data_IF_776995419580
#
_entry.id   IF_776995419580
#
_cell.length_a   1.000
_cell.length_b   1.000
_cell.length_c   1.000
_cell.angle_alpha   90.00
_cell.angle_beta   90.00
_cell.angle_gamma   90.00
#
_symmetry.space_group_name_H-M   'P 1'
#
loop_
_entity.id
_entity.type
_entity.pdbx_description
1 polymer ?
#
# COMPACT_ATOMS: atom_id res chain seq x y z
N UNK A 1 -49.86 -6.46 -39.20
CA UNK A 1 -48.45 -6.70 -40.18
C UNK A 1 -47.19 -5.52 -40.00
N UNK A 2 -46.21 -5.52 -39.92
CA UNK A 2 -45.03 -5.10 -40.55
C UNK A 2 -45.07 -3.98 -39.15
N UNK A 3 -43.92 -4.11 -38.11
CA UNK A 3 -42.63 -3.70 -38.43
C UNK A 3 -42.48 -2.03 -37.91
N UNK A 4 -42.02 -2.01 -36.49
CA UNK A 4 -40.67 -1.82 -35.86
C UNK A 4 -39.68 -0.70 -36.43
N UNK A 5 -39.79 0.14 -35.26
CA UNK A 5 -38.63 1.05 -35.38
C UNK A 5 -38.35 1.77 -34.37
N UNK A 6 -37.61 0.89 -33.47
CA UNK A 6 -36.89 0.71 -32.05
C UNK A 6 -36.18 1.20 -32.60
N UNK A 7 -34.99 2.71 -33.13
CA UNK A 7 -34.23 3.04 -32.81
C UNK A 7 -33.27 3.06 -31.29
N UNK A 8 -33.12 2.50 -31.09
CA UNK A 8 -31.95 2.15 -29.63
C UNK A 8 -30.56 2.26 -30.11
N UNK A 9 -30.33 3.81 -30.78
CA UNK A 9 -28.87 3.37 -31.27
C UNK A 9 -27.88 3.58 -29.73
N UNK A 10 -27.25 2.25 -30.00
CA UNK A 10 -26.03 1.17 -29.62
C UNK A 10 -25.25 2.08 -29.66
N UNK A 11 -24.74 2.50 -28.44
CA UNK A 11 -23.39 3.52 -27.93
C UNK A 11 -22.23 2.45 -26.93
N UNK A 12 -22.23 1.74 -27.54
CA UNK A 12 -21.34 0.68 -27.06
C UNK A 12 -20.03 1.26 -27.09
N UNK A 13 -20.04 2.36 -26.12
CA UNK A 13 -18.15 2.69 -26.15
C UNK A 13 -17.72 1.49 -25.12
N UNK A 14 -17.53 1.02 -25.98
CA UNK A 14 -16.11 -0.49 -25.31
C UNK A 14 -14.38 0.41 -25.59
N UNK A 15 -14.71 1.45 -24.44
CA UNK A 15 -13.38 1.80 -23.46
C UNK A 15 -12.68 0.14 -22.99
N UNK A 16 -11.78 -0.10 -24.54
CA UNK A 16 -11.02 -1.34 -23.94
C UNK A 16 -9.56 -0.67 -23.62
N UNK A 17 -9.64 0.50 -23.08
CA UNK A 17 -8.02 1.34 -22.43
C UNK A 17 -7.38 -0.39 -21.79
N UNK A 18 -6.49 -0.75 -22.67
CA UNK A 18 -5.33 -1.90 -22.20
C UNK A 18 -4.30 -0.49 -21.49
N UNK A 19 -4.27 -0.10 -20.72
CA UNK A 19 -3.06 0.45 -19.63
C UNK A 19 -2.57 -0.03 -19.75
N UNK A 20 -1.25 -0.37 -20.75
CA UNK A 20 0.33 -0.78 -20.30
C UNK A 20 1.07 -0.14 -18.82
N UNK A 21 0.52 -0.75 -17.86
CA UNK A 21 0.79 -0.64 -16.49
C UNK A 21 2.46 -0.52 -16.54
N UNK A 22 2.32 0.86 -15.98
CA UNK A 22 4.02 1.34 -16.11
C UNK A 22 4.22 1.12 -14.48
N UNK A 23 5.53 0.30 -14.30
CA UNK A 23 5.93 0.46 -13.02
C UNK A 23 6.03 1.30 -12.38
N UNK A 24 5.76 2.60 -12.43
CA UNK A 24 6.24 4.19 -11.65
C UNK A 24 4.51 4.03 -11.24
N UNK A 25 3.92 4.11 -12.15
CA UNK A 25 2.57 4.12 -11.77
C UNK A 25 1.91 2.92 -10.60
N UNK A 26 2.22 1.87 -10.70
CA UNK A 26 2.12 0.69 -10.19
C UNK A 26 2.81 0.69 -8.73
N UNK A 27 4.34 1.52 -8.84
CA UNK A 27 4.90 2.04 -7.54
C UNK A 27 3.84 3.08 -6.62
N UNK A 28 3.43 3.80 -6.97
CA UNK A 28 2.24 4.98 -6.54
C UNK A 28 1.21 3.97 -5.91
N UNK A 29 0.67 3.27 -6.48
CA UNK A 29 -0.72 2.58 -5.99
C UNK A 29 0.01 1.47 -4.71
N UNK A 30 0.99 0.79 -5.18
CA UNK A 30 1.05 -0.08 -4.00
C UNK A 30 1.74 1.04 -2.83
N UNK A 31 2.27 2.02 -2.76
CA UNK A 31 2.90 2.79 -1.53
C UNK A 31 1.53 3.27 -0.63
N UNK A 32 0.97 4.05 -1.46
CA UNK A 32 -0.67 4.47 -1.09
C UNK A 32 -1.18 3.24 -0.45
N UNK A 33 -1.64 2.63 -0.67
CA UNK A 33 -2.24 1.21 -0.33
C UNK A 33 -1.59 0.75 0.99
N UNK A 34 -0.28 0.43 1.01
CA UNK A 34 0.40 0.06 2.47
C UNK A 34 0.47 1.06 3.12
N UNK A 35 0.16 2.65 2.90
CA UNK A 35 0.04 3.98 3.68
C UNK A 35 -1.32 4.04 4.09
N UNK A 36 -1.99 3.24 3.61
CA UNK A 36 -3.22 3.38 4.04
C UNK A 36 -3.78 1.55 5.21
N UNK A 37 -3.09 0.75 4.81
CA UNK A 37 -2.80 -0.34 5.49
C UNK A 37 -2.58 0.05 6.97
N UNK A 38 -1.49 0.57 7.21
CA UNK A 38 -0.27 1.31 8.40
C UNK A 38 -1.64 2.41 9.02
N UNK A 39 -2.24 3.06 7.92
CA UNK A 39 -2.88 4.15 9.18
C UNK A 39 -4.00 4.09 9.51
N UNK A 40 -4.84 2.80 9.27
CA UNK A 40 -5.76 2.27 9.72
C UNK A 40 -5.65 1.17 10.81
N UNK A 41 -4.34 1.08 11.40
CA UNK A 41 -4.01 0.19 12.70
C UNK A 41 -4.24 -1.71 11.49
N UNK A 42 -4.41 -1.84 10.37
CA UNK A 42 -3.93 -2.96 9.77
C UNK A 42 -2.63 -3.44 9.22
N UNK A 43 -2.02 -3.43 10.29
CA UNK A 43 -0.64 -3.78 10.07
C UNK A 43 -0.30 -5.44 9.57
N UNK A 44 -1.18 -6.09 9.69
CA UNK A 44 -1.16 -7.79 9.27
C UNK A 44 -1.85 -7.82 8.08
N UNK A 45 -2.29 -6.71 7.31
CA UNK A 45 -2.57 -6.18 6.20
C UNK A 45 -1.14 -5.67 5.42
N UNK A 46 -0.67 -4.85 6.11
CA UNK A 46 0.37 -4.54 5.73
C UNK A 46 1.59 -5.43 5.05
N UNK A 47 1.41 -6.54 6.17
CA UNK A 47 2.55 -7.78 6.11
C UNK A 47 2.67 -8.24 4.59
N UNK A 48 1.48 -8.02 3.81
CA UNK A 48 1.03 -8.56 2.46
C UNK A 48 1.67 -8.17 1.12
N UNK A 49 2.24 -6.48 1.60
CA UNK A 49 3.10 -6.13 0.66
C UNK A 49 4.73 -6.10 0.81
N UNK A 50 4.92 -7.47 2.01
CA UNK A 50 6.54 -7.87 1.82
C UNK A 50 6.53 -8.91 1.43
N UNK A 51 7.68 -8.91 0.57
CA UNK A 51 8.42 -9.97 -0.86
C UNK A 51 8.59 -11.39 0.39
N UNK A 52 8.96 -10.94 1.61
CA UNK A 52 8.78 -12.27 2.80
C UNK A 52 7.81 -11.96 3.89
N UNK A 53 6.75 -12.57 3.59
CA UNK A 53 5.58 -11.90 4.87
C UNK A 53 5.82 -13.11 5.86
N UNK A 54 6.26 -12.67 6.70
CA UNK A 54 6.31 -13.19 8.02
C UNK A 54 5.10 -13.95 8.61
N UNK A 55 4.80 -15.06 8.85
CA UNK A 55 3.99 -15.74 9.31
C UNK A 55 3.83 -15.98 10.15
N UNK A 56 4.15 -15.24 11.51
CA UNK A 56 4.22 -15.44 13.28
C UNK A 56 2.99 -14.52 13.65
N UNK A 57 1.69 -13.93 12.74
CA UNK A 57 0.88 -13.42 13.43
C UNK A 57 -0.05 -14.23 14.67
N UNK A 58 0.63 -14.15 15.64
CA UNK A 58 0.28 -14.39 16.98
C UNK A 58 -0.90 -13.73 17.92
N UNK A 59 -2.02 -14.59 18.47
CA UNK A 59 -3.03 -13.32 19.53
C UNK A 59 -2.22 -12.64 20.18
N UNK A 60 -1.12 -12.53 20.73
CA UNK A 60 -0.58 -12.06 21.32
C UNK A 60 0.24 -10.68 20.89
N UNK A 61 0.84 -10.75 19.61
CA UNK A 61 1.04 -9.79 18.34
C UNK A 61 0.13 -8.68 18.14
N UNK A 62 -1.04 -9.45 17.70
CA UNK A 62 -2.11 -8.60 17.45
C UNK A 62 -2.95 -8.08 18.55
N UNK A 63 -2.80 -8.50 19.26
CA UNK A 63 -3.33 -7.46 20.90
C UNK A 63 -2.30 -6.23 21.06
N UNK A 64 -0.97 -6.82 20.94
CA UNK A 64 -0.56 -5.90 21.16
C UNK A 64 -0.57 -4.68 19.56
N UNK A 65 -0.07 -5.08 18.75
CA UNK A 65 -0.47 -4.26 17.77
C UNK A 65 -1.78 -3.14 17.30
N UNK A 66 -2.93 -3.86 17.80
CA UNK A 66 -4.60 -3.03 17.94
C UNK A 66 -4.37 -2.26 19.07
N UNK A 67 -3.49 -2.01 19.69
CA UNK A 67 -3.57 -0.77 20.26
C UNK A 67 -2.74 0.52 20.10
N UNK A 68 -2.25 0.35 18.90
CA UNK A 68 -1.64 1.32 18.19
C UNK A 68 -2.40 2.05 17.77
N UNK A 69 -2.68 3.32 17.89
CA UNK A 69 -3.53 4.11 16.99
C UNK A 69 -2.55 5.31 15.85
N UNK A 70 -2.24 4.74 14.67
CA UNK A 70 -1.88 5.95 13.79
C UNK A 70 -2.65 7.05 13.58
N UNK A 71 -2.29 8.37 14.04
CA UNK A 71 -2.43 9.90 13.71
C UNK A 71 -1.78 10.31 12.64
N UNK A 72 -0.81 9.98 11.76
CA UNK A 72 -0.32 10.53 10.69
C UNK A 72 0.68 9.55 10.01
N UNK A 73 0.40 9.68 8.95
CA UNK A 73 1.67 9.24 7.67
C UNK A 73 2.69 9.99 7.37
N UNK A 74 3.49 10.41 6.72
CA UNK A 74 4.18 11.73 5.89
C UNK A 74 5.04 10.99 5.27
N UNK A 75 5.35 11.16 4.01
CA UNK A 75 6.53 10.47 3.07
C UNK A 75 6.98 12.17 3.36
N UNK A 76 8.32 11.48 4.08
CA UNK A 76 9.35 13.03 3.89
C UNK A 76 10.55 12.71 2.89
N UNK A 77 11.36 11.52 1.93
CA UNK A 77 11.76 11.42 0.82
C UNK A 77 11.63 10.39 0.04
N UNK A 78 11.43 9.96 -0.92
CA UNK A 78 11.09 9.19 -2.03
C UNK A 78 11.93 9.02 -3.00
N UNK A 79 12.99 7.90 -3.52
CA UNK A 79 13.85 7.97 -4.50
C UNK A 79 13.29 6.82 -5.29
N UNK A 80 13.70 6.70 -6.30
CA UNK A 80 13.06 6.11 -7.47
C UNK A 80 14.58 5.88 -7.60
N UNK A 81 15.14 4.57 -7.88
CA UNK A 81 16.75 4.02 -8.50
C UNK A 81 16.86 4.32 -10.40
N UNK A 82 17.28 4.39 -10.98
CA UNK A 82 17.41 4.49 -12.27
C UNK A 82 17.21 3.74 -13.29
N UNK A 83 16.80 2.33 -12.44
CA UNK A 83 16.47 0.82 -13.34
C UNK A 83 15.17 1.06 -12.96
N UNK A 84 14.22 1.67 -12.56
CA UNK A 84 13.04 1.99 -12.23
C UNK A 84 12.05 0.23 -12.20
N UNK A 85 13.15 -0.19 -10.88
CA UNK A 85 12.63 -1.39 -10.08
C UNK A 85 12.97 -1.48 -8.56
N UNK A 86 13.80 0.08 -8.11
CA UNK A 86 14.12 -0.28 -7.01
C UNK A 86 13.76 1.31 -6.26
N UNK A 87 12.91 1.12 -4.99
CA UNK A 87 12.84 2.54 -4.45
C UNK A 87 13.12 2.80 -3.38
N UNK A 88 13.02 3.62 -2.44
CA UNK A 88 13.90 3.88 -0.56
C UNK A 88 12.80 5.06 -0.66
N UNK A 89 11.97 4.90 0.39
CA UNK A 89 11.36 5.81 1.18
C UNK A 89 11.53 6.00 2.62
N UNK A 90 11.40 7.46 3.16
CA UNK A 90 11.16 7.45 4.32
C UNK A 90 10.03 8.50 4.46
N UNK A 91 9.59 7.59 5.61
CA UNK A 91 8.26 8.13 6.57
C UNK A 91 7.79 8.31 7.57
N UNK A 92 7.37 9.58 8.22
CA UNK A 92 7.03 9.88 9.80
C UNK A 92 5.96 9.21 9.87
N UNK A 93 5.91 8.31 10.59
CA UNK A 93 4.50 7.63 11.58
C UNK A 93 4.12 8.26 12.38
N UNK A 94 3.07 8.84 12.79
CA UNK A 94 2.58 9.77 13.98
C UNK A 94 1.14 8.08 14.66
N UNK A 95 1.58 8.52 16.02
CA UNK A 95 0.96 7.18 16.68
C UNK A 95 0.71 7.48 17.99
N UNK A 96 -0.30 6.72 18.75
CA UNK A 96 0.00 6.88 20.36
C UNK A 96 -0.27 5.40 20.52
N UNK A 97 -0.80 5.14 21.91
CA UNK A 97 -1.39 3.53 22.10
C UNK A 97 -2.16 3.95 23.30
N UNK A 98 -3.40 3.39 22.83
CA UNK A 98 -4.86 3.36 23.92
C UNK A 98 -4.55 3.20 25.27
N UNK A 99 -3.05 3.05 25.95
CA UNK A 99 -2.95 3.12 27.35
C UNK A 99 -2.63 4.54 27.90
N UNK A 100 -2.20 5.12 26.99
CA UNK A 100 -1.57 6.19 27.62
C UNK A 100 -1.62 7.54 27.09
N UNK A 101 -2.67 7.33 25.50
CA UNK A 101 -2.34 8.22 24.35
C UNK A 101 -2.06 9.57 24.48
N UNK A 102 -0.66 9.32 24.57
CA UNK A 102 0.55 10.50 24.10
C UNK A 102 1.34 10.03 22.83
N UNK A 103 1.30 11.35 21.90
CA UNK A 103 1.38 11.19 20.93
C UNK A 103 2.67 10.91 20.55
N UNK A 104 3.55 9.93 19.77
CA UNK A 104 5.20 9.23 19.52
C UNK A 104 4.65 9.72 18.47
N UNK A 105 6.38 10.19 17.61
CA UNK A 105 6.85 9.79 16.22
C UNK A 105 8.10 8.67 16.05
N UNK A 106 7.71 8.19 14.71
CA UNK A 106 8.20 6.99 14.71
C UNK A 106 9.03 7.49 12.85
N UNK A 107 10.23 7.20 12.49
CA UNK A 107 10.64 7.15 11.27
C UNK A 107 10.87 5.76 11.10
N UNK A 108 10.44 5.52 9.57
CA UNK A 108 10.69 4.35 8.96
C UNK A 108 11.26 4.24 7.92
N UNK A 109 12.02 3.81 7.85
CA UNK A 109 12.68 3.24 6.46
C UNK A 109 12.59 2.37 5.36
N UNK A 110 12.10 2.61 4.05
CA UNK A 110 11.42 1.49 3.84
C UNK A 110 12.14 1.43 2.04
N UNK A 111 12.08 0.03 1.69
CA UNK A 111 13.08 -0.32 0.74
C UNK A 111 12.00 -1.14 -0.23
N UNK A 112 11.75 -0.76 -1.64
CA UNK A 112 10.56 -1.02 -2.36
C UNK A 112 11.34 -1.87 -3.82
N UNK A 113 10.95 -2.94 -3.91
CA UNK A 113 11.16 -3.70 -4.84
C UNK A 113 10.23 -4.15 -6.16
N UNK A 114 10.75 -4.07 -7.38
CA UNK A 114 9.31 -4.40 -8.77
C UNK A 114 10.45 -5.59 -8.84
N UNK A 115 8.94 -6.48 -8.89
CA UNK A 115 9.33 -8.16 -9.36
C UNK A 115 8.34 -7.76 -10.95
N UNK A 116 9.08 -8.12 -12.15
CA UNK A 116 8.48 -7.92 -13.43
C UNK A 116 7.46 -9.04 -13.97
N UNK A 117 8.18 -10.32 -13.22
CA UNK A 117 7.20 -11.43 -13.78
C UNK A 117 5.64 -11.25 -13.31
N UNK A 118 5.68 -11.09 -12.22
CA UNK A 118 4.39 -10.97 -11.51
C UNK A 118 3.47 -9.23 -11.46
N UNK A 119 4.05 -8.22 -11.72
CA UNK A 119 4.48 -6.80 -12.06
C UNK A 119 3.71 -6.18 -10.58
N UNK A 120 4.36 -6.87 -10.05
CA UNK A 120 3.92 -6.12 -8.31
C UNK A 120 5.21 -5.72 -7.87
N UNK A 121 4.81 -4.36 -6.95
CA UNK A 121 5.93 -3.53 -5.96
C UNK A 121 5.99 -4.48 -4.78
N UNK A 122 7.12 -4.78 -3.78
CA UNK A 122 6.93 -5.28 -2.76
C UNK A 122 7.94 -4.48 -2.20
N UNK A 123 7.47 -4.45 -0.34
CA UNK A 123 8.39 -3.98 0.82
C UNK A 123 9.37 -5.23 1.04
N UNK A 124 10.73 -4.53 0.33
CA UNK A 124 11.86 -5.37 0.93
C UNK A 124 12.63 -5.29 2.33
N UNK A 125 12.10 -4.16 3.20
CA UNK A 125 12.37 -3.75 4.47
C UNK A 125 11.89 -4.47 5.46
N UNK A 126 11.96 -4.56 6.75
CA UNK A 126 10.87 -5.09 7.46
C UNK A 126 9.39 -3.81 8.04
N UNK A 127 8.23 -4.00 8.24
CA UNK A 127 7.32 -3.55 8.89
C UNK A 127 7.98 -2.26 9.81
N UNK A 128 7.50 -1.16 9.92
CA UNK A 128 7.46 -0.55 11.19
C UNK A 128 7.48 -1.52 12.82
N UNK A 129 8.53 -1.38 13.59
CA UNK A 129 8.47 -1.38 14.96
C UNK A 129 7.97 -0.56 15.61
N UNK A 130 6.64 -0.26 16.77
CA UNK A 130 6.39 0.64 17.77
C UNK A 130 6.87 0.31 18.85
N UNK A 131 7.97 0.67 19.34
CA UNK A 131 8.28 1.08 20.62
C UNK A 131 7.43 1.16 21.89
#
# INVERSE_FOLDING_TARGET
MRAMLIIFFTGLLAVSGCSTTDPVNMMGYATRAYERAVRWGNLESAERFRREPADNWTPAIRERLGRVKVTGYEVINSTLEPDERHMSQTVRIKYYYDADLVERTLRDEQRWEYDPEIKQWFLVSELPTFP
#
